data_IF_244408291533
#
_entry.id   IF_244408291533
#
_cell.length_a   1.000
_cell.length_b   1.000
_cell.length_c   1.000
_cell.angle_alpha   90.00
_cell.angle_beta   90.00
_cell.angle_gamma   90.00
#
_symmetry.space_group_name_H-M   'P 1'
#
loop_
_entity.id
_entity.type
_entity.pdbx_description
1 polymer ?
#
# COMPACT_ATOMS: atom_id res chain seq x y z
N UNK A 1 37.85 -19.71 18.24
CA UNK A 1 36.81 -19.24 18.32
C UNK A 1 36.03 -18.18 17.82
N UNK A 2 35.01 -18.22 17.08
CA UNK A 2 34.50 -16.98 15.87
C UNK A 2 34.70 -17.76 14.52
N UNK A 3 33.74 -17.36 13.78
CA UNK A 3 32.76 -16.42 13.47
C UNK A 3 31.23 -16.80 13.48
N UNK A 4 30.12 -16.00 14.06
CA UNK A 4 28.88 -15.88 13.50
C UNK A 4 28.11 -15.82 12.53
N UNK A 5 27.23 -16.15 12.21
CA UNK A 5 26.71 -16.58 11.17
C UNK A 5 26.29 -15.06 10.30
N UNK A 6 26.16 -15.23 9.15
CA UNK A 6 25.33 -14.94 8.21
C UNK A 6 24.20 -15.59 7.76
N UNK A 7 23.04 -15.35 7.84
CA UNK A 7 21.97 -15.38 7.18
C UNK A 7 20.88 -14.47 6.81
N UNK A 8 20.99 -14.21 5.77
CA UNK A 8 19.75 -13.43 4.44
C UNK A 8 18.62 -14.31 4.68
N UNK A 9 17.97 -13.13 4.70
CA UNK A 9 16.45 -13.78 4.93
C UNK A 9 15.93 -13.63 3.64
N UNK A 10 15.35 -14.56 2.77
CA UNK A 10 15.07 -14.59 1.61
C UNK A 10 13.52 -15.18 2.14
N UNK A 11 12.38 -14.19 1.44
CA UNK A 11 11.17 -14.68 0.47
C UNK A 11 10.90 -15.92 1.06
N UNK A 12 9.62 -15.95 2.31
CA UNK A 12 8.48 -17.05 2.07
C UNK A 12 7.55 -16.33 1.39
N UNK A 13 6.78 -16.83 0.16
CA UNK A 13 5.28 -16.34 -0.68
C UNK A 13 4.91 -17.91 0.08
N UNK A 14 3.54 -17.93 0.22
CA UNK A 14 2.66 -18.44 0.74
C UNK A 14 0.74 -18.28 0.66
N UNK A 15 0.42 -18.19 -0.76
CA UNK A 15 -0.61 -18.49 -1.16
C UNK A 15 -1.60 -19.36 -0.40
N UNK A 16 -2.60 -19.18 0.02
CA UNK A 16 -3.43 -20.00 0.40
C UNK A 16 -4.85 -19.41 0.42
N UNK A 17 -6.00 -19.52 -0.89
CA UNK A 17 -7.25 -19.55 -1.13
C UNK A 17 -7.86 -19.97 -0.04
N UNK A 18 -9.19 -19.60 -0.20
CA UNK A 18 -10.52 -19.82 0.05
C UNK A 18 -11.15 -19.06 -0.45
N UNK A 19 -12.27 -19.64 -1.15
CA UNK A 19 -13.06 -19.28 -2.15
C UNK A 19 -14.02 -18.39 -1.18
N UNK A 20 -14.18 -16.66 -1.55
CA UNK A 20 -15.19 -16.04 -1.37
C UNK A 20 -15.12 -14.59 -1.70
N UNK A 21 -16.38 -14.51 -2.86
CA UNK A 21 -15.92 -13.10 -4.04
C UNK A 21 -15.22 -12.15 -3.32
N UNK A 22 -14.03 -12.42 -4.30
CA UNK A 22 -12.88 -11.09 -3.90
C UNK A 22 -13.09 -9.90 -4.60
N UNK A 23 -13.53 -8.80 -4.43
CA UNK A 23 -14.35 -7.56 -4.93
C UNK A 23 -12.78 -7.28 -5.83
N UNK A 24 -13.46 -7.32 -6.90
CA UNK A 24 -11.82 -6.55 -7.74
C UNK A 24 -11.26 -5.49 -7.50
N UNK A 25 -10.24 -4.81 -7.95
CA UNK A 25 -10.05 -3.68 -7.84
C UNK A 25 -10.37 -2.88 -9.00
N UNK A 26 -11.64 -2.31 -8.76
CA UNK A 26 -11.85 -0.82 -9.87
C UNK A 26 -10.91 -0.16 -10.18
N UNK A 27 -11.37 0.62 -10.71
CA UNK A 27 -11.03 1.74 -11.68
C UNK A 27 -11.53 2.94 -10.36
N UNK A 28 -12.83 3.14 -9.58
CA UNK A 28 -12.90 3.70 -8.96
C UNK A 28 -12.14 3.73 -7.58
N UNK A 29 -12.12 1.99 -7.20
CA UNK A 29 -10.76 2.04 -6.03
C UNK A 29 -9.61 2.78 -6.73
N UNK A 30 -9.08 2.46 -7.43
CA UNK A 30 -7.79 3.02 -8.13
C UNK A 30 -7.80 4.70 -7.99
N UNK A 31 -8.92 5.20 -8.37
CA UNK A 31 -9.43 6.67 -8.50
C UNK A 31 -8.95 7.22 -7.23
N UNK A 32 -9.63 6.92 -5.99
CA UNK A 32 -9.98 6.91 -4.83
C UNK A 32 -8.92 6.99 -3.97
N UNK A 33 -7.74 6.03 -4.18
CA UNK A 33 -6.72 5.79 -3.65
C UNK A 33 -5.83 6.85 -4.59
N UNK A 34 -5.77 6.79 -5.21
CA UNK A 34 -4.99 8.23 -5.70
C UNK A 34 -5.33 9.45 -5.61
N UNK A 35 -6.74 9.75 -5.50
CA UNK A 35 -6.87 11.74 -4.95
C UNK A 35 -6.57 11.37 -3.75
N UNK A 36 -6.65 10.36 -2.96
CA UNK A 36 -6.53 10.37 -1.56
C UNK A 36 -4.91 10.31 -1.04
N UNK A 37 -4.55 9.56 -2.02
CA UNK A 37 -2.66 9.87 -2.18
C UNK A 37 -2.38 11.20 -2.19
N UNK A 38 -2.77 12.07 -3.22
CA UNK A 38 -2.43 13.14 -3.61
C UNK A 38 -3.16 14.00 -2.39
N UNK A 39 -4.38 14.08 -1.94
CA UNK A 39 -4.81 14.87 -0.46
C UNK A 39 -3.51 14.34 0.48
N UNK A 40 -3.01 13.94 0.96
CA UNK A 40 -2.15 13.08 1.75
C UNK A 40 -0.98 13.33 1.72
N UNK A 41 -0.60 13.51 0.35
CA UNK A 41 0.74 13.89 -0.10
C UNK A 41 1.23 15.11 0.71
N UNK A 42 2.91 15.16 0.73
CA UNK A 42 3.36 15.59 1.13
C UNK A 42 4.13 16.73 -0.06
N UNK A 43 5.17 17.98 -0.09
CA UNK A 43 5.61 18.80 -1.25
C UNK A 43 6.78 17.45 -1.74
N UNK A 44 7.16 16.85 -1.17
CA UNK A 44 7.99 15.75 -2.37
C UNK A 44 6.93 14.39 -2.93
N UNK A 45 5.72 14.71 -2.93
CA UNK A 45 4.42 13.61 -3.70
C UNK A 45 4.51 12.35 -2.70
N UNK A 46 5.14 12.52 -2.14
CA UNK A 46 4.80 11.35 -0.99
C UNK A 46 4.31 11.35 0.32
N UNK A 47 3.00 10.40 0.49
CA UNK A 47 1.84 10.20 1.30
C UNK A 47 2.17 9.32 1.96
N UNK A 48 1.97 9.28 3.76
CA UNK A 48 2.19 8.80 4.76
C UNK A 48 1.06 7.14 4.68
N UNK A 49 0.96 6.31 4.70
CA UNK A 49 -0.07 5.08 4.39
C UNK A 49 -0.69 4.67 5.66
N UNK A 50 -0.71 5.28 6.94
CA UNK A 50 -1.10 5.15 7.90
C UNK A 50 -2.63 6.51 7.88
N UNK A 51 -1.71 7.63 7.47
CA UNK A 51 -2.85 8.63 6.81
C UNK A 51 -3.74 8.54 6.23
N UNK A 52 -2.91 8.30 4.80
CA UNK A 52 -3.99 7.53 3.37
C UNK A 52 -5.28 6.54 3.66
N UNK A 53 -4.77 5.52 4.84
CA UNK A 53 -5.32 4.53 5.41
C UNK A 53 -6.85 5.30 6.18
N UNK A 54 -6.46 6.30 7.30
CA UNK A 54 -7.35 6.87 7.87
C UNK A 54 -8.53 7.89 7.12
N UNK A 55 -7.69 8.28 5.81
CA UNK A 55 -8.61 9.21 4.85
C UNK A 55 -9.84 8.14 4.22
N UNK A 56 -8.85 7.13 3.49
CA UNK A 56 -9.81 6.02 2.83
C UNK A 56 -11.32 6.01 3.68
N UNK A 57 -11.11 4.99 4.75
CA UNK A 57 -11.90 5.26 5.65
C UNK A 57 -13.34 6.59 5.84
N UNK A 58 -12.74 7.63 6.01
CA UNK A 58 -13.52 8.87 6.49
C UNK A 58 -14.71 9.10 4.77
N UNK A 59 -13.40 8.78 3.69
CA UNK A 59 -14.10 9.33 2.00
C UNK A 59 -15.40 7.65 1.98
N UNK A 60 -14.64 6.72 2.42
CA UNK A 60 -15.35 4.87 2.27
C UNK A 60 -15.27 4.43 3.19
N UNK A 61 -16.54 4.20 4.24
CA UNK A 61 -16.24 3.94 5.53
C UNK A 61 -16.59 2.35 4.91
N UNK A 62 -17.12 1.80 4.38
CA UNK A 62 -17.03 0.45 3.76
C UNK A 62 -15.87 -0.36 3.16
N UNK A 63 -14.90 0.68 2.97
CA UNK A 63 -13.60 0.37 2.70
C UNK A 63 -12.88 -1.08 3.56
N UNK A 64 -12.70 -2.26 3.04
CA UNK A 64 -12.30 -3.09 4.03
C UNK A 64 -11.09 -3.86 2.99
N UNK A 65 -9.60 -3.99 3.19
CA UNK A 65 -8.80 -4.55 2.30
C UNK A 65 -8.55 -6.48 2.33
N UNK A 66 -9.97 -6.34 3.03
CA UNK A 66 -10.20 -8.03 3.18
C UNK A 66 -10.43 -8.52 2.25
N UNK A 67 -12.05 -7.37 1.70
CA UNK A 67 -12.92 -7.88 0.65
C UNK A 67 -12.19 -8.23 -0.63
N UNK A 68 -11.17 -7.37 -1.04
CA UNK A 68 -9.84 -7.40 -2.12
C UNK A 68 -8.72 -8.66 -1.76
N UNK A 69 -9.35 -9.69 -0.43
CA UNK A 69 -7.85 -10.74 -0.15
C UNK A 69 -6.69 -9.93 0.49
N UNK A 70 -6.72 -8.86 0.80
CA UNK A 70 -5.63 -8.29 1.61
C UNK A 70 -5.90 -8.30 2.84
N UNK A 71 -4.88 -8.74 4.09
CA UNK A 71 -5.28 -8.76 5.14
C UNK A 71 -4.68 -7.23 5.78
N UNK A 72 -4.51 -6.66 5.37
CA UNK A 72 -3.67 -5.15 5.38
C UNK A 72 -3.90 -4.37 3.96
N UNK A 73 -3.93 -2.79 4.44
CA UNK A 73 -3.87 -2.02 3.83
C UNK A 73 -2.39 -2.21 2.65
N UNK A 74 -1.23 -2.29 3.28
CA UNK A 74 0.58 -2.33 2.79
C UNK A 74 0.41 -3.64 1.56
N UNK A 75 -0.11 -4.81 2.11
CA UNK A 75 -0.10 -5.84 0.96
C UNK A 75 -1.11 -5.51 -0.21
N UNK A 76 -2.58 -4.64 0.02
CA UNK A 76 -3.28 -4.36 -1.37
C UNK A 76 -2.67 -3.18 -2.07
N UNK A 77 -2.16 -2.04 -1.67
CA UNK A 77 -1.24 -0.64 -2.12
C UNK A 77 0.20 -1.72 -2.94
N UNK A 78 0.68 -2.40 -2.46
CA UNK A 78 1.79 -3.39 -2.79
C UNK A 78 1.41 -4.15 -4.18
N UNK A 79 0.77 -4.44 -4.20
CA UNK A 79 -0.13 -5.39 -5.53
C UNK A 79 -0.85 -4.10 -6.59
N UNK A 80 -0.81 -2.85 -6.03
CA UNK A 80 -0.87 -1.98 -7.24
C UNK A 80 0.14 -1.15 -7.34
N UNK A 81 1.53 -2.00 -7.59
CA UNK A 81 2.59 -1.53 -8.23
C UNK A 81 2.83 -1.06 -8.94
N UNK A 82 1.90 -1.13 -10.30
CA UNK A 82 1.89 -0.43 -11.46
C UNK A 82 0.80 1.40 -11.48
N UNK A 83 0.45 1.07 -10.63
CA UNK A 83 -0.14 3.03 -10.30
C UNK A 83 0.46 3.62 -9.35
N UNK A 84 1.17 2.84 -8.22
CA UNK A 84 2.07 3.25 -7.06
C UNK A 84 3.42 2.94 -7.16
N UNK A 85 4.25 3.97 -6.32
CA UNK A 85 5.65 3.84 -5.52
C UNK A 85 5.19 3.77 -4.57
N UNK A 86 5.92 2.74 -3.72
CA UNK A 86 6.22 2.47 -2.29
C UNK A 86 7.57 2.42 -1.69
N UNK A 87 7.48 3.29 -0.75
CA UNK A 87 9.17 3.39 0.06
C UNK A 87 8.94 2.77 1.60
N UNK A 88 9.45 1.87 2.00
CA UNK A 88 9.58 1.51 3.30
C UNK A 88 10.80 2.17 4.65
N UNK A 89 10.76 2.90 5.33
CA UNK A 89 11.27 3.54 5.86
C UNK A 89 11.62 3.08 7.20
N UNK A 90 12.26 2.61 7.73
CA UNK A 90 12.59 2.10 9.17
C UNK A 90 13.01 3.26 10.04
N UNK A 91 12.56 3.48 11.13
CA UNK A 91 13.00 4.49 11.96
C UNK A 91 13.72 4.06 12.68
N UNK A 92 14.54 4.88 12.98
CA UNK A 92 15.74 3.81 14.16
C UNK A 92 15.16 4.33 15.40
N UNK A 93 15.56 3.32 16.40
CA UNK A 93 14.81 2.81 17.81
C UNK A 93 13.97 2.95 17.86
N UNK A 94 13.06 2.58 16.39
CA UNK A 94 11.59 1.37 16.79
C UNK A 94 11.57 0.42 16.16
N UNK A 95 10.73 -0.54 16.37
CA UNK A 95 10.38 -1.77 15.45
C UNK A 95 9.12 -1.08 14.79
N UNK A 96 8.81 -0.10 14.28
CA UNK A 96 7.91 0.22 13.74
C UNK A 96 8.34 1.48 11.88
N UNK A 97 7.15 0.17 10.90
CA UNK A 97 7.73 0.78 9.78
C UNK A 97 7.16 1.95 9.23
N UNK A 98 7.53 2.63 8.92
CA UNK A 98 6.81 4.04 7.99
C UNK A 98 6.88 3.56 6.52
N UNK A 99 5.91 3.43 6.27
CA UNK A 99 5.10 3.33 4.57
C UNK A 99 4.64 4.54 4.19
N UNK A 100 5.62 5.30 3.07
CA UNK A 100 5.12 5.92 2.09
C UNK A 100 4.69 5.37 0.79
N UNK A 101 3.78 6.11 0.03
CA UNK A 101 3.20 5.71 -0.64
C UNK A 101 3.09 7.22 -2.04
N UNK A 102 3.22 6.69 -3.41
CA UNK A 102 3.29 7.92 -4.43
C UNK A 102 2.84 7.33 -5.27
N UNK A 103 1.92 8.52 -5.78
CA UNK A 103 1.48 8.09 -6.94
C UNK A 103 2.02 8.28 -8.92
N UNK A 104 1.90 6.54 -9.19
CA UNK A 104 2.80 6.72 -10.30
C UNK A 104 2.10 7.58 -11.44
N UNK A 105 2.79 8.42 -11.97
CA UNK A 105 2.49 9.41 -12.82
C UNK A 105 1.87 9.09 -14.42
N UNK A 106 2.41 7.68 -14.34
CA UNK A 106 2.09 6.93 -15.86
C UNK A 106 1.29 6.41 -16.26
N UNK A 107 0.13 7.56 -15.72
CA UNK A 107 -1.67 6.96 -16.46
C UNK A 107 -1.62 8.38 -16.75
N UNK A 108 -1.24 8.75 -17.81
CA UNK A 108 -1.66 10.15 -18.33
C UNK A 108 -3.48 10.12 -17.63
N UNK A 109 -3.68 11.20 -17.20
CA UNK A 109 -4.73 11.99 -16.82
C UNK A 109 -5.62 12.17 -17.92
N UNK A 110 -5.97 11.67 -18.88
CA UNK A 110 -7.01 11.92 -19.62
C UNK A 110 -8.30 12.87 -19.50
N UNK A 111 -7.40 14.15 -19.23
CA UNK A 111 -8.57 15.45 -18.90
C UNK A 111 -10.21 14.96 -19.66
N UNK A 112 -11.15 15.41 -18.61
CA UNK A 112 -12.62 15.86 -19.38
C UNK A 112 -12.50 17.43 -19.32
#
# INVERSE_FOLDING_TARGET
MEPISTTKTKNVNLTATITNEIDSIDDELIKLLRTTIDDVADDNGWAFLAEVGGLIIKKKPDFDPRNYGFQKLTPLIKSLNKYFDIDEKEIENTHIKHIYVKNKNNYRQQKI
#
